data_IF_907040501037
#
_entry.id   IF_907040501037
#
_cell.length_a   1.000
_cell.length_b   1.000
_cell.length_c   1.000
_cell.angle_alpha   90.00
_cell.angle_beta   90.00
_cell.angle_gamma   90.00
#
_symmetry.space_group_name_H-M   'P 1'
#
loop_
_entity.id
_entity.type
_entity.pdbx_description
1 polymer ?
#
# COMPACT_ATOMS: atom_id res chain seq x y z
N UNK A 1 17.15 9.49 27.82
CA UNK A 1 17.91 10.32 27.09
C UNK A 1 17.40 10.07 26.04
N UNK A 2 16.82 11.14 25.26
CA UNK A 2 16.46 11.35 23.87
C UNK A 2 17.19 12.58 23.32
N UNK A 3 18.34 11.53 22.08
CA UNK A 3 19.49 11.81 21.68
C UNK A 3 18.95 13.29 20.63
N UNK A 4 19.88 14.31 20.45
CA UNK A 4 19.00 15.56 20.23
C UNK A 4 19.37 15.15 18.27
N UNK A 5 18.43 15.11 17.74
CA UNK A 5 18.75 15.08 15.75
C UNK A 5 19.57 16.06 15.92
N UNK A 6 20.38 16.21 15.09
CA UNK A 6 21.35 17.28 14.22
C UNK A 6 20.62 18.38 13.70
N UNK A 7 20.97 19.41 14.01
CA UNK A 7 20.24 20.43 13.78
C UNK A 7 20.33 20.97 12.22
N UNK A 8 20.75 20.53 11.01
CA UNK A 8 20.46 20.62 9.68
C UNK A 8 20.23 19.19 9.06
N UNK A 9 19.58 18.43 10.30
CA UNK A 9 18.77 17.15 9.78
C UNK A 9 17.62 17.46 8.57
N UNK A 10 17.11 17.13 7.73
CA UNK A 10 15.39 17.38 7.04
C UNK A 10 14.70 16.45 7.78
N UNK A 11 13.83 17.32 8.54
CA UNK A 11 12.21 16.94 8.98
C UNK A 11 11.53 17.42 8.50
N UNK A 12 10.57 15.65 8.11
CA UNK A 12 9.27 15.95 7.21
C UNK A 12 8.40 16.40 7.83
N UNK A 13 7.67 17.36 7.41
CA UNK A 13 5.90 17.29 7.50
C UNK A 13 5.46 16.66 7.88
N UNK A 14 5.07 15.64 8.92
CA UNK A 14 3.89 14.39 9.22
C UNK A 14 2.31 14.99 8.93
N UNK A 15 1.95 16.23 8.61
CA UNK A 15 1.19 16.98 8.74
C UNK A 15 0.22 17.67 7.59
N UNK A 16 1.53 17.45 6.59
CA UNK A 16 0.67 17.97 5.18
C UNK A 16 -0.53 17.06 4.72
N UNK A 17 -1.53 18.35 3.96
CA UNK A 17 -2.51 17.78 3.38
C UNK A 17 -2.51 16.84 2.48
N UNK A 18 -1.63 16.57 1.52
CA UNK A 18 -0.78 15.99 0.71
C UNK A 18 -0.74 14.60 1.12
N UNK A 19 0.16 14.35 2.63
CA UNK A 19 0.18 13.30 3.18
C UNK A 19 -0.92 12.67 3.42
N UNK A 20 -1.93 13.05 4.58
CA UNK A 20 -2.96 12.90 4.77
C UNK A 20 -3.98 12.20 3.34
N UNK A 21 -3.92 12.59 2.37
CA UNK A 21 -4.33 12.29 0.93
C UNK A 21 -4.14 11.11 0.73
N UNK A 22 -2.83 10.65 0.55
CA UNK A 22 -1.69 9.32 0.66
C UNK A 22 -2.04 8.72 0.93
N UNK A 23 -1.87 8.73 2.74
CA UNK A 23 -2.33 7.15 3.32
C UNK A 23 -3.60 6.89 3.21
N UNK A 24 -4.60 7.87 2.83
CA UNK A 24 -6.60 7.42 2.91
C UNK A 24 -6.67 6.52 1.75
N UNK A 25 -5.76 6.39 0.81
CA UNK A 25 -5.93 5.35 -0.30
C UNK A 25 -5.53 4.29 0.58
N UNK A 26 -6.61 3.24 0.55
CA UNK A 26 -6.43 1.44 0.64
C UNK A 26 -5.44 1.06 -0.46
N UNK A 27 -4.73 -0.21 0.54
CA UNK A 27 -3.45 -0.59 -0.10
C UNK A 27 -4.24 -2.12 -0.20
N UNK A 28 -5.52 -2.35 -0.42
CA UNK A 28 -5.96 -3.69 -0.61
C UNK A 28 -6.23 -4.77 -1.83
N UNK A 29 -6.41 -5.70 -1.95
CA UNK A 29 -6.11 -6.62 -3.15
C UNK A 29 -4.27 -7.50 -3.56
N UNK A 30 -3.40 -6.78 -2.61
CA UNK A 30 -2.15 -6.68 -2.87
C UNK A 30 -1.26 -7.93 -1.71
N UNK A 31 -0.61 -8.70 -2.46
CA UNK A 31 0.39 -9.49 -1.57
C UNK A 31 0.97 -8.39 -0.16
N UNK A 32 1.53 -9.28 0.53
CA UNK A 32 2.23 -8.52 2.29
C UNK A 32 3.65 -8.08 1.18
N UNK A 33 4.08 -8.81 0.37
CA UNK A 33 5.52 -8.17 -0.10
C UNK A 33 5.08 -6.62 -0.81
N UNK A 34 3.77 -6.83 -1.61
CA UNK A 34 3.67 -5.81 -2.45
C UNK A 34 2.73 -4.43 -1.65
N UNK A 35 2.01 -4.59 -0.69
CA UNK A 35 1.59 -4.00 0.43
C UNK A 35 3.16 -3.16 0.83
N UNK A 36 3.66 -3.83 1.33
CA UNK A 36 5.06 -3.48 2.08
C UNK A 36 5.53 -1.98 1.47
N UNK A 37 5.98 -2.55 -0.23
CA UNK A 37 6.04 -1.72 -1.08
C UNK A 37 5.54 -0.68 -1.35
N UNK A 38 4.14 -0.85 -1.71
CA UNK A 38 3.31 0.52 -1.50
C UNK A 38 3.67 1.27 -0.36
N UNK A 39 3.43 0.71 1.06
CA UNK A 39 3.68 1.21 2.30
C UNK A 39 4.65 2.29 2.40
N UNK A 40 6.11 1.81 2.23
CA UNK A 40 7.35 2.46 2.15
C UNK A 40 7.04 3.89 1.11
N UNK A 41 6.25 3.67 -0.13
CA UNK A 41 6.36 4.49 -0.92
C UNK A 41 5.75 5.67 -0.26
N UNK A 42 4.26 5.17 0.70
CA UNK A 42 3.63 6.42 0.86
C UNK A 42 4.41 6.99 2.22
N UNK A 43 5.16 6.36 3.04
CA UNK A 43 6.16 6.58 4.29
C UNK A 43 7.21 7.89 3.48
N UNK A 44 7.65 7.33 2.66
CA UNK A 44 9.18 7.88 2.15
C UNK A 44 8.54 9.26 1.23
N UNK A 45 7.00 9.26 0.88
CA UNK A 45 6.39 10.36 -0.36
C UNK A 45 6.51 9.94 -1.56
N UNK A 46 7.31 9.33 -2.04
CA UNK A 46 7.32 8.58 -3.56
C UNK A 46 6.39 8.04 -4.05
N UNK A 47 5.03 8.39 -3.42
CA UNK A 47 3.85 7.43 -3.84
C UNK A 47 3.13 8.77 -4.71
N UNK A 48 2.57 7.95 -6.30
CA UNK A 48 2.32 8.22 -7.07
C UNK A 48 0.61 8.16 -7.25
N UNK A 49 -0.37 8.80 -6.74
CA UNK A 49 -1.44 8.52 -7.43
C UNK A 49 -1.88 8.50 -8.68
N UNK A 50 -2.96 7.68 -9.50
CA UNK A 50 -3.14 8.23 -10.85
C UNK A 50 -4.47 9.09 -10.71
N UNK A 51 -3.99 9.72 -11.81
CA UNK A 51 -5.12 10.53 -12.20
C UNK A 51 -6.20 10.58 -13.38
N UNK A 52 -5.83 9.07 -14.17
CA UNK A 52 -6.77 8.62 -15.00
C UNK A 52 -6.79 6.87 -14.58
N UNK A 53 -8.05 6.66 -14.66
CA UNK A 53 -8.14 5.05 -14.85
C UNK A 53 -6.84 4.10 -15.37
N UNK A 54 -6.32 2.90 -15.32
CA UNK A 54 -5.25 2.61 -15.86
C UNK A 54 -5.88 1.50 -16.56
N UNK A 55 -5.21 1.19 -17.56
CA UNK A 55 -5.56 -0.02 -18.26
C UNK A 55 -5.36 -1.54 -17.35
N UNK A 56 -6.17 -2.20 -17.36
CA UNK A 56 -6.39 -3.65 -17.03
C UNK A 56 -5.15 -4.65 -18.11
N UNK A 57 -4.46 -5.58 -17.09
CA UNK A 57 -3.59 -6.46 -18.34
C UNK A 57 -4.36 -7.55 -18.38
N UNK A 58 -5.84 -8.13 -17.99
CA UNK A 58 -6.71 -9.11 -17.71
C UNK A 58 -7.57 -9.25 -18.63
N UNK A 59 -8.54 -8.22 -18.75
CA UNK A 59 -9.42 -7.45 -19.58
C UNK A 59 -9.57 -6.43 -20.37
N UNK A 60 -8.28 -5.62 -20.68
CA UNK A 60 -7.90 -5.12 -21.32
C UNK A 60 -8.81 -3.67 -21.31
N UNK A 61 -10.06 -3.46 -20.12
CA UNK A 61 -10.67 -2.28 -19.41
C UNK A 61 -9.87 -1.53 -19.02
N UNK A 62 -10.15 -0.27 -18.99
CA UNK A 62 -9.27 1.15 -18.37
C UNK A 62 -10.65 0.96 -16.78
N UNK A 63 -10.26 -0.02 -15.98
CA UNK A 63 -11.11 0.04 -14.57
C UNK A 63 -9.91 -0.23 -13.29
N UNK A 64 -8.52 0.26 -13.71
CA UNK A 64 -7.82 0.44 -12.53
C UNK A 64 -7.70 1.68 -11.94
N UNK A 65 -8.42 1.86 -10.83
CA UNK A 65 -8.65 3.12 -10.05
C UNK A 65 -7.51 3.02 -9.13
N UNK A 66 -6.62 2.05 -8.36
CA UNK A 66 -5.83 2.05 -7.65
C UNK A 66 -4.33 1.95 -8.20
N UNK A 67 -3.71 2.39 -7.69
CA UNK A 67 -2.16 3.13 -8.16
C UNK A 67 -1.23 1.82 -7.60
N UNK A 68 -0.75 1.97 -8.21
CA UNK A 68 0.76 0.66 -9.15
C UNK A 68 -0.04 -0.84 -9.11
N UNK A 69 -1.33 -0.92 -9.24
CA UNK A 69 -2.05 -2.37 -9.73
C UNK A 69 -1.97 -2.51 -11.31
N UNK A 70 -2.06 -4.01 -11.29
CA UNK A 70 -2.01 -4.01 -12.99
C UNK A 70 -2.93 -4.69 -13.32
N UNK A 71 -3.73 -5.50 -12.35
CA UNK A 71 -5.08 -5.80 -12.85
C UNK A 71 -5.78 -5.05 -11.99
N UNK A 72 -7.24 -4.90 -12.53
CA UNK A 72 -8.56 -4.36 -11.95
C UNK A 72 -9.00 -5.74 -11.11
N UNK A 73 -9.47 -5.45 -9.74
CA UNK A 73 -9.93 -6.36 -8.48
C UNK A 73 -11.11 -7.14 -8.97
N UNK A 74 -12.23 -6.97 -10.04
CA UNK A 74 -12.55 -8.46 -10.73
C UNK A 74 -11.96 -9.31 -11.22
N UNK A 75 -11.15 -8.75 -12.20
CA UNK A 75 -9.65 -10.01 -12.97
C UNK A 75 -9.06 -10.44 -11.27
N UNK A 76 -8.73 -9.93 -10.51
CA UNK A 76 -7.91 -10.23 -9.40
C UNK A 76 -8.86 -11.02 -8.39
N UNK A 77 -9.89 -10.83 -8.12
CA UNK A 77 -10.79 -12.13 -7.55
C UNK A 77 -11.23 -13.20 -8.23
N UNK A 78 -11.92 -13.60 -9.69
CA UNK A 78 -11.66 -14.63 -10.27
C UNK A 78 -10.69 -15.21 -10.63
N UNK A 79 -9.47 -14.31 -10.65
CA UNK A 79 -7.63 -15.18 -10.80
C UNK A 79 -7.80 -15.98 -9.30
N UNK A 80 -7.93 -15.41 -8.02
CA UNK A 80 -7.13 -15.18 -6.53
C UNK A 80 -5.84 -15.00 -6.72
N UNK A 81 -5.57 -14.21 -7.50
CA UNK A 81 -4.03 -13.35 -7.11
C UNK A 81 -3.69 -11.87 -7.08
N UNK A 82 -2.81 -11.60 -6.56
CA UNK A 82 -2.50 -9.83 -6.19
C UNK A 82 -2.23 -9.17 -7.41
N UNK A 83 -3.16 -7.89 -6.78
CA UNK A 83 -3.64 -7.12 -8.33
C UNK A 83 -2.39 -6.08 -8.83
N UNK A 84 -1.28 -6.55 -8.22
CA UNK A 84 -0.01 -5.81 -8.25
C UNK A 84 1.37 -6.72 -9.06
N UNK A 85 1.16 -8.38 -8.72
CA UNK A 85 2.71 -9.13 -9.25
C UNK A 85 1.58 -10.12 -9.62
N UNK A 86 0.23 -10.43 -9.83
CA UNK A 86 -0.63 -11.77 -10.19
C UNK A 86 0.13 -12.43 -9.70
N UNK A 87 0.92 -13.12 -8.42
CA UNK A 87 1.35 -14.15 -7.62
C UNK A 87 -0.25 -14.93 -6.98
N UNK A 88 -0.39 -15.47 -7.09
CA UNK A 88 -1.95 -16.69 -6.76
C UNK A 88 -1.51 -16.46 -5.31
N UNK A 89 -2.87 -16.34 -4.60
CA UNK A 89 -3.20 -16.06 -3.29
C UNK A 89 -2.59 -17.19 -2.25
N UNK A 90 -2.57 -18.39 -2.88
CA UNK A 90 -1.89 -19.93 -2.16
C UNK A 90 -0.06 -19.57 -1.90
N UNK A 91 0.65 -18.76 -2.82
CA UNK A 91 2.07 -18.90 -2.61
C UNK A 91 2.08 -17.24 -1.62
N UNK A 92 0.91 -16.74 -0.85
CA UNK A 92 1.33 -15.52 0.32
C UNK A 92 1.85 -16.01 1.40
N UNK A 93 3.24 -15.03 1.90
CA UNK A 93 2.99 -15.64 3.26
C UNK A 93 2.29 -15.43 4.02
N UNK A 94 1.72 -16.44 4.80
CA UNK A 94 0.80 -16.94 5.52
C UNK A 94 1.74 -16.76 7.04
N UNK A 95 1.89 -15.56 7.40
CA UNK A 95 2.70 -15.32 8.66
C UNK A 95 1.43 -15.38 9.84
N UNK A 96 1.34 -15.79 10.42
CA UNK A 96 0.21 -15.62 11.91
C UNK A 96 0.46 -14.48 12.55
N UNK A 97 0.02 -13.60 12.16
CA UNK A 97 0.46 -12.26 13.30
C UNK A 97 -1.08 -12.43 14.09
N UNK A 98 -0.95 -12.86 14.79
CA UNK A 98 -1.91 -13.38 16.53
C UNK A 98 -2.13 -11.79 16.70
N UNK A 99 -3.00 -10.90 16.24
CA UNK A 99 -3.53 -10.17 16.72
C UNK A 99 -4.36 -9.92 18.01
N UNK A 100 -4.52 -10.62 18.44
CA UNK A 100 -4.60 -10.57 20.18
C UNK A 100 -3.81 -10.38 21.63
N UNK A 101 -2.93 -9.48 21.22
CA UNK A 101 -1.82 -9.26 22.03
C UNK A 101 -1.48 -7.76 22.10
N UNK A 102 -2.34 -7.14 20.81
CA UNK A 102 -2.43 -5.38 20.81
C UNK A 102 -3.77 -5.14 22.06
N UNK A 103 -3.35 -5.20 23.51
CA UNK A 103 -4.53 -4.01 24.42
C UNK A 103 -4.16 -2.97 23.81
N UNK A 104 -5.19 -1.93 24.15
CA UNK A 104 -5.09 -0.49 24.18
C UNK A 104 -4.91 0.38 24.66
N UNK A 105 -4.06 -0.33 25.76
CA UNK A 105 -3.45 0.08 26.92
C UNK A 105 -2.16 1.24 26.45
N UNK A 106 -1.54 1.52 25.56
CA UNK A 106 -0.53 2.32 25.95
C UNK A 106 -0.72 3.33 24.77
N UNK A 107 -1.61 4.10 25.88
CA UNK A 107 -1.43 5.26 25.76
C UNK A 107 -0.72 6.81 25.81
#
# INVERSE_FOLDING_TARGET
>A
MRERAPEHAFRHNKNSKKTKLIYSFPNEGVCPRCHAIIQWRKDYRQYKPLTTPKKCTSCDQKKIVAAYHIICSDCAKEANCCEKCKLPRDQWPKEAVDVSTITKDDL
#
